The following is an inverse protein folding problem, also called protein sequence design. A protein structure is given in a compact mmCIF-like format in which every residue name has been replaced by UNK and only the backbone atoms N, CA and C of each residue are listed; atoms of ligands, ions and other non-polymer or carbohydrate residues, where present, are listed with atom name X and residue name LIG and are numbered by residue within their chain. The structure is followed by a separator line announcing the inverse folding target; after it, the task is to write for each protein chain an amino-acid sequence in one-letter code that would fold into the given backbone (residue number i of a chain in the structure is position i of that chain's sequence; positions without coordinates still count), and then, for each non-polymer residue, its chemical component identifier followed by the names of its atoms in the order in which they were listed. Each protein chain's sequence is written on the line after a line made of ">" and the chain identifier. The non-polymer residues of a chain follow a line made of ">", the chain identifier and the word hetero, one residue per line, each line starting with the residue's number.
data_IF_350469071711
#
_entry.id   IF_350469071711
#
_cell.length_a   1.000
_cell.length_b   1.000
_cell.length_c   1.000
_cell.angle_alpha   90.00
_cell.angle_beta   90.00
_cell.angle_gamma   90.00
#
_symmetry.space_group_name_H-M   'P 1'
#
loop_
_entity.id
_entity.type
_entity.pdbx_description
1 polymer ?
#
# COMPACT_ATOMS: atom_id res chain seq x y z
N UNK A 1 -3.97 -4.08 28.50
CA UNK A 1 -4.21 -3.45 26.74
C UNK A 1 -2.88 -2.83 26.25
N UNK A 2 -1.94 -2.66 27.02
CA UNK A 2 -0.70 -2.15 25.95
C UNK A 2 0.11 -3.21 25.37
N UNK A 3 0.03 -4.47 26.48
CA UNK A 3 0.50 -5.22 25.99
C UNK A 3 -0.14 -6.28 24.80
N UNK A 4 -1.33 -5.94 24.45
CA UNK A 4 -1.96 -5.88 23.21
C UNK A 4 -2.02 -5.17 22.04
N UNK A 5 -1.67 -4.23 22.14
CA UNK A 5 -0.88 -3.08 21.18
C UNK A 5 0.13 -3.23 21.39
N UNK A 6 1.31 -3.48 21.67
CA UNK A 6 2.40 -3.88 21.34
C UNK A 6 2.09 -5.09 20.14
N UNK A 7 1.87 -6.20 20.42
CA UNK A 7 1.76 -7.83 20.03
C UNK A 7 0.67 -7.83 18.70
N UNK A 8 -0.39 -6.82 18.32
CA UNK A 8 -0.97 -7.33 17.59
C UNK A 8 -1.57 -5.70 16.52
N UNK A 9 -1.47 -4.87 17.38
CA UNK A 9 -1.46 -3.69 16.48
C UNK A 9 -0.87 -3.56 15.09
N UNK A 10 -2.09 -3.21 13.93
CA UNK A 10 -1.68 -3.38 12.90
C UNK A 10 -0.63 -2.61 12.50
N UNK A 11 -0.76 -1.03 12.76
CA UNK A 11 0.15 0.23 12.42
C UNK A 11 1.22 -0.31 12.98
N UNK A 12 1.62 -1.07 14.02
CA UNK A 12 3.13 -1.52 14.24
C UNK A 12 3.67 -2.34 14.07
N UNK A 13 3.03 -3.40 13.22
CA UNK A 13 3.51 -4.22 12.50
C UNK A 13 3.95 -3.70 11.20
N UNK A 14 3.35 -2.89 10.43
CA UNK A 14 3.60 -2.31 9.35
C UNK A 14 4.60 -1.42 9.95
N UNK A 15 5.07 -0.69 10.65
CA UNK A 15 6.49 0.23 11.02
C UNK A 15 7.41 -0.22 11.19
N UNK A 16 7.28 -1.75 11.69
CA UNK A 16 8.54 -3.28 11.50
C UNK A 16 8.76 -3.53 10.62
N UNK A 17 7.96 -3.64 9.79
CA UNK A 17 8.30 -4.06 8.41
C UNK A 17 8.74 -3.45 7.49
N UNK A 18 8.80 -1.46 7.58
CA UNK A 18 9.31 -0.69 7.25
C UNK A 18 10.53 -0.39 7.43
N UNK A 19 10.81 -1.01 8.92
CA UNK A 19 12.42 -1.02 9.44
C UNK A 19 13.16 -2.21 8.49
N UNK A 20 12.57 -3.40 8.58
CA UNK A 20 13.09 -4.52 7.88
C UNK A 20 13.22 -4.30 6.68
N UNK A 21 12.38 -3.00 5.78
CA UNK A 21 12.46 -2.78 4.27
C UNK A 21 14.09 -1.80 4.27
N UNK A 22 13.72 -1.06 4.69
CA UNK A 22 15.36 -0.06 5.26
C UNK A 22 16.50 -1.00 5.53
N UNK A 23 17.12 -1.56 6.28
CA UNK A 23 17.53 -2.76 6.16
C UNK A 23 17.80 -3.67 5.20
N UNK A 24 16.88 -3.84 3.86
CA UNK A 24 17.20 -4.38 3.04
C UNK A 24 17.74 -3.44 2.38
N UNK A 25 17.28 -2.63 1.55
CA UNK A 25 17.88 -1.60 0.89
C UNK A 25 19.00 -1.51 1.49
N UNK A 26 19.27 -1.03 2.27
CA UNK A 26 20.59 -0.39 2.81
C UNK A 26 21.71 -1.75 2.40
N UNK A 27 21.25 -2.83 2.98
CA UNK A 27 21.82 -4.36 2.01
C UNK A 27 22.54 -4.08 0.82
N UNK A 28 20.81 -3.76 -0.26
CA UNK A 28 21.21 -3.39 -1.14
C UNK A 28 22.01 -3.07 -2.20
N UNK A 29 22.15 -1.11 -0.98
CA UNK A 29 23.52 -0.25 -1.53
C UNK A 29 24.60 -0.84 -1.06
N UNK A 30 25.24 -1.87 -0.21
CA UNK A 30 26.00 -2.40 -0.25
C UNK A 30 26.34 -3.69 -0.73
N UNK A 31 25.42 -4.44 -1.52
CA UNK A 31 25.71 -5.07 -2.70
C UNK A 31 26.15 -4.29 -4.43
N UNK A 32 26.61 -2.88 -3.79
CA UNK A 32 27.30 -2.31 -4.94
C UNK A 32 29.15 -2.64 -4.66
N UNK A 33 29.47 -3.34 -4.02
CA UNK A 33 30.64 -3.99 -3.97
C UNK A 33 30.99 -4.83 -4.68
N UNK A 34 30.10 -5.42 -4.78
CA UNK A 34 30.66 -6.82 -5.40
C UNK A 34 29.95 -7.16 -6.69
N UNK A 35 30.61 -8.15 -7.88
CA UNK A 35 30.43 -7.63 -9.41
C UNK A 35 28.95 -8.41 -9.26
N UNK A 36 27.94 -7.81 -10.78
CA UNK A 36 26.63 -8.10 -11.18
C UNK A 36 26.67 -8.86 -12.13
N UNK A 37 26.67 -10.04 -12.19
CA UNK A 37 26.59 -10.97 -13.03
C UNK A 37 25.12 -11.29 -13.70
N UNK A 38 24.88 -11.04 -15.11
CA UNK A 38 23.20 -10.97 -15.58
C UNK A 38 23.64 -11.69 -17.16
N UNK A 39 22.65 -12.96 -17.36
CA UNK A 39 22.82 -14.06 -18.31
C UNK A 39 20.95 -13.65 -19.15
N UNK A 40 20.63 -13.35 -20.25
CA UNK A 40 19.91 -12.95 -21.53
C UNK A 40 19.59 -14.24 -22.43
N UNK A 41 18.72 -14.57 -22.67
CA UNK A 41 18.69 -15.76 -23.80
C UNK A 41 17.43 -14.91 -24.49
N UNK A 42 17.49 -14.87 -26.00
CA UNK A 42 16.78 -14.64 -26.46
C UNK A 42 16.60 -15.56 -27.92
N UNK A 43 15.08 -16.31 -28.28
CA UNK A 43 15.16 -16.92 -29.53
C UNK A 43 14.18 -16.28 -30.42
N UNK A 44 14.46 -16.41 -31.57
CA UNK A 44 13.75 -14.96 -32.61
C UNK A 44 13.38 -16.17 -33.80
N UNK A 45 12.08 -16.56 -34.21
CA UNK A 45 11.67 -17.41 -35.01
C UNK A 45 11.16 -16.01 -36.08
N UNK A 46 11.67 -16.04 -37.63
CA UNK A 46 11.24 -15.47 -38.37
C UNK A 46 10.47 -15.97 -39.64
N UNK A 47 9.07 -15.46 -39.99
CA UNK A 47 8.10 -16.77 -40.93
C UNK A 47 9.01 -16.51 -42.09
N UNK A 48 9.68 -15.90 -42.71
CA UNK A 48 10.79 -15.62 -43.63
C UNK A 48 12.07 -15.74 -43.30
N UNK A 49 13.18 -16.33 -44.44
CA UNK A 49 14.52 -15.75 -44.11
C UNK A 49 15.17 -14.31 -44.60
N UNK A 50 15.72 -13.59 -44.12
CA UNK A 50 16.63 -12.21 -45.03
C UNK A 50 16.94 -12.76 -46.05
N UNK A 51 16.77 -12.74 -47.00
CA UNK A 51 17.92 -13.06 -48.30
C UNK A 51 17.87 -11.66 -49.30
N UNK A 52 18.81 -11.65 -49.62
CA UNK A 52 18.79 -11.40 -51.64
C UNK A 52 19.46 -12.18 -52.13
N UNK A 53 18.24 -11.96 -53.35
CA UNK A 53 17.81 -12.79 -54.35
C UNK A 53 18.20 -11.63 -55.54
N UNK A 54 19.33 -12.06 -56.18
CA UNK A 54 20.38 -11.45 -57.28
C UNK A 54 19.40 -12.41 -58.96
N UNK A 55 19.20 -11.77 -59.83
CA UNK A 55 18.68 -12.69 -60.58
C UNK A 55 20.11 -12.58 -61.68
N UNK A 56 20.44 -13.57 -62.56
CA UNK A 56 21.67 -13.46 -63.28
C UNK A 56 21.68 -12.82 -65.07
N UNK A 57 20.49 -12.37 -64.78
CA UNK A 57 19.95 -11.65 -65.98
C UNK A 57 20.57 -10.57 -66.06
N UNK A 58 21.33 -9.99 -65.26
CA UNK A 58 21.56 -8.78 -65.24
C UNK A 58 23.14 -8.89 -65.77
N UNK A 59 24.09 -9.79 -65.68
CA UNK A 59 25.14 -10.66 -66.24
C UNK A 59 25.39 -10.85 -67.60
N UNK A 60 23.89 -11.55 -67.64
CA UNK A 60 23.70 -12.93 -69.24
C UNK A 60 23.14 -11.59 -70.44
N UNK A 61 22.08 -10.62 -70.06
CA UNK A 61 21.37 -9.63 -71.05
C UNK A 61 22.47 -8.81 -71.78
N UNK A 62 23.85 -8.11 -71.31
CA UNK A 62 24.83 -7.67 -72.06
C UNK A 62 25.57 -9.06 -72.62
N UNK A 63 26.05 -9.78 -72.14
CA UNK A 63 26.38 -10.75 -72.46
C UNK A 63 25.42 -11.84 -74.42
N UNK A 64 24.42 -11.73 -74.08
CA UNK A 64 23.29 -11.56 -75.15
C UNK A 64 23.57 -10.88 -76.20
N UNK A 65 23.25 -9.42 -75.47
CA UNK A 65 23.46 -8.79 -76.96
C UNK A 65 25.06 -8.39 -77.61
N UNK A 66 25.40 -8.78 -76.51
CA UNK A 66 27.10 -8.89 -77.69
C UNK A 66 27.33 -10.05 -78.57
N UNK A 67 26.95 -11.18 -78.01
CA UNK A 67 26.51 -12.64 -78.40
C UNK A 67 26.12 -12.46 -80.02
N UNK A 68 25.27 -11.61 -80.43
CA UNK A 68 23.95 -11.25 -80.60
C UNK A 68 24.13 -10.51 -82.20
N UNK A 69 25.74 -9.38 -81.63
CA UNK A 69 26.36 -9.01 -82.84
C UNK A 69 27.32 -9.14 -83.52
N UNK A 70 27.85 -10.43 -82.68
CA UNK A 70 28.99 -10.77 -83.51
C UNK A 70 28.31 -12.47 -84.22
N UNK A 71 27.13 -12.99 -84.03
CA UNK A 71 26.88 -14.29 -84.05
C UNK A 71 24.96 -14.19 -84.63
N UNK A 72 24.57 -13.66 -85.40
CA UNK A 72 23.37 -12.99 -84.61
C UNK A 72 22.22 -14.45 -85.15
N UNK A 73 23.02 -15.45 -85.40
CA UNK A 73 21.65 -16.26 -85.94
C UNK A 73 22.20 -18.00 -84.71
N UNK A 74 23.09 -17.43 -84.09
CA UNK A 74 23.39 -18.56 -82.66
C UNK A 74 22.39 -18.98 -81.44
N UNK A 75 21.53 -19.76 -82.27
CA UNK A 75 20.58 -20.09 -80.94
C UNK A 75 21.13 -20.57 -79.89
N UNK A 76 22.21 -21.43 -79.86
CA UNK A 76 22.35 -22.33 -78.78
C UNK A 76 23.18 -21.28 -77.67
N UNK A 77 23.81 -20.69 -78.00
CA UNK A 77 24.85 -19.88 -76.68
C UNK A 77 23.62 -18.49 -76.41
N UNK A 78 22.70 -18.12 -77.21
CA UNK A 78 21.62 -17.27 -76.40
C UNK A 78 20.86 -18.25 -75.70
N UNK A 79 20.57 -19.78 -76.07
CA UNK A 79 19.39 -20.52 -75.40
C UNK A 79 20.31 -20.76 -74.16
N UNK A 80 21.70 -21.08 -73.60
CA UNK A 80 22.48 -21.01 -72.97
C UNK A 80 22.30 -19.81 -71.93
N UNK A 81 22.70 -18.67 -72.25
CA UNK A 81 22.34 -17.76 -72.02
C UNK A 81 21.07 -17.43 -70.96
N UNK A 82 20.11 -17.54 -71.69
CA UNK A 82 18.72 -17.61 -71.04
C UNK A 82 18.74 -19.12 -70.02
N UNK A 83 19.01 -19.22 -69.88
CA UNK A 83 19.06 -20.92 -68.84
C UNK A 83 20.31 -20.50 -67.46
N UNK A 84 20.36 -19.41 -68.20
CA UNK A 84 21.43 -19.30 -66.67
C UNK A 84 21.39 -17.90 -66.37
N UNK A 85 20.69 -17.02 -67.34
CA UNK A 85 19.80 -16.08 -66.74
C UNK A 85 18.43 -16.22 -65.85
N UNK A 86 17.84 -17.33 -66.50
CA UNK A 86 16.96 -17.29 -65.04
C UNK A 86 17.21 -17.99 -63.95
N UNK A 87 18.17 -18.54 -63.42
CA UNK A 87 18.57 -18.95 -62.47
C UNK A 87 18.92 -17.39 -61.44
N UNK A 88 18.59 -17.84 -60.25
CA UNK A 88 18.55 -16.64 -59.29
C UNK A 88 19.61 -16.85 -58.33
N UNK A 89 20.56 -16.68 -58.02
CA UNK A 89 21.09 -16.13 -56.65
C UNK A 89 20.87 -16.09 -55.58
N UNK A 90 20.10 -17.02 -54.53
CA UNK A 90 19.99 -16.57 -52.99
C UNK A 90 21.00 -16.66 -52.02
N UNK A 91 21.17 -15.85 -51.66
CA UNK A 91 22.29 -15.49 -50.57
C UNK A 91 21.29 -15.36 -48.95
N UNK A 92 21.33 -16.76 -48.69
CA UNK A 92 20.68 -15.98 -46.89
C UNK A 92 21.63 -14.84 -45.83
N UNK A 93 20.99 -13.84 -45.74
CA UNK A 93 21.66 -12.77 -44.69
C UNK A 93 21.31 -13.35 -43.30
N UNK A 94 19.87 -13.64 -43.12
CA UNK A 94 20.03 -13.80 -41.94
C UNK A 94 18.61 -15.17 -41.76
N UNK A 95 19.42 -16.08 -41.14
CA UNK A 95 18.45 -17.37 -40.63
C UNK A 95 16.99 -17.22 -40.14
N UNK A 96 16.25 -17.92 -40.93
CA UNK A 96 15.09 -17.76 -40.14
C UNK A 96 14.79 -18.13 -38.45
N UNK A 97 15.90 -18.94 -37.52
CA UNK A 97 15.49 -19.25 -36.36
C UNK A 97 17.14 -18.40 -35.63
N UNK A 98 17.16 -17.53 -34.86
CA UNK A 98 18.05 -16.70 -34.41
C UNK A 98 17.95 -16.92 -32.67
N UNK A 99 19.08 -17.95 -32.44
CA UNK A 99 19.41 -18.05 -30.49
C UNK A 99 20.60 -17.29 -30.51
N UNK A 100 20.23 -16.38 -30.11
CA UNK A 100 21.31 -15.57 -28.66
C UNK A 100 21.04 -15.69 -27.20
N UNK A 101 23.13 -15.80 -26.34
CA UNK A 101 22.85 -16.75 -25.03
C UNK A 101 23.84 -15.15 -24.95
N UNK A 102 23.43 -14.52 -24.24
CA UNK A 102 24.75 -13.39 -23.56
C UNK A 102 24.51 -13.48 -21.85
N UNK A 103 26.00 -13.67 -21.42
CA UNK A 103 26.41 -13.64 -19.99
C UNK A 103 27.31 -12.11 -19.56
N UNK A 104 26.92 -11.26 -18.93
CA UNK A 104 27.94 -9.77 -18.61
C UNK A 104 27.72 -9.89 -17.12
N UNK A 105 29.28 -9.47 -17.05
CA UNK A 105 29.83 -9.27 -15.67
C UNK A 105 30.21 -8.07 -15.53
N UNK A 106 29.51 -7.20 -14.62
CA UNK A 106 30.01 -5.74 -14.45
C UNK A 106 30.62 -5.58 -13.25
N UNK A 107 31.30 -5.30 -13.31
CA UNK A 107 31.97 -4.45 -11.37
C UNK A 107 33.04 -3.46 -11.85
N UNK A 108 32.34 -2.35 -11.28
CA UNK A 108 32.47 -1.17 -11.53
C UNK A 108 33.37 -1.09 -10.11
N UNK A 109 34.70 -1.01 -10.92
CA UNK A 109 36.25 -0.83 -9.86
C UNK A 109 36.11 0.67 -9.49
N UNK A 110 35.96 1.43 -9.66
CA UNK A 110 36.04 3.36 -9.23
C UNK A 110 34.86 3.79 -9.45
N UNK A 111 34.09 4.32 -8.61
CA UNK A 111 32.78 5.18 -8.59
C UNK A 111 33.02 6.07 -7.85
N UNK A 112 34.07 7.26 -8.07
CA UNK A 112 34.02 8.38 -7.19
C UNK A 112 33.33 8.78 -5.75
N UNK A 113 33.58 7.82 -4.90
CA UNK A 113 33.50 7.50 -3.52
C UNK A 113 31.62 7.32 -3.68
N UNK A 114 30.87 6.95 -5.03
CA UNK A 114 29.60 6.80 -4.81
C UNK A 114 29.22 5.59 -4.05
N UNK A 115 30.00 4.89 -3.18
CA UNK A 115 29.86 3.13 -3.17
C UNK A 115 29.70 3.58 -1.73
N UNK A 116 30.59 5.26 -0.92
CA UNK A 116 30.72 4.91 0.70
C UNK A 116 29.66 5.78 0.53
N UNK A 117 29.40 6.78 0.14
CA UNK A 117 28.17 7.52 0.34
C UNK A 117 26.83 6.75 0.19
N UNK A 118 26.66 6.18 -0.71
CA UNK A 118 25.57 5.33 -0.56
C UNK A 118 25.19 3.99 0.72
N UNK A 119 26.37 3.62 1.09
CA UNK A 119 26.39 3.03 2.28
C UNK A 119 25.83 4.02 3.57
N UNK A 120 26.64 4.93 3.72
CA UNK A 120 25.87 5.61 4.68
C UNK A 120 24.95 6.47 4.58
N UNK A 121 24.17 6.47 3.49
CA UNK A 121 22.88 7.01 3.50
C UNK A 121 21.91 5.79 3.85
N UNK A 122 22.23 4.40 3.15
CA UNK A 122 21.71 3.20 3.84
C UNK A 122 21.37 3.25 5.09
N UNK A 123 22.48 3.56 6.22
CA UNK A 123 22.60 3.41 7.17
C UNK A 123 21.76 4.71 7.74
N UNK A 124 21.81 5.89 7.22
CA UNK A 124 20.81 6.94 7.89
C UNK A 124 19.64 6.08 7.42
N UNK A 125 19.08 6.03 6.32
CA UNK A 125 17.69 5.36 6.39
C UNK A 125 16.99 4.17 7.33
N UNK A 126 18.02 3.56 7.71
CA UNK A 126 17.47 2.37 8.66
C UNK A 126 17.43 3.52 9.86
N UNK A 127 17.89 4.42 10.25
CA UNK A 127 18.00 5.42 11.37
C UNK A 127 16.60 6.26 11.48
N UNK A 128 16.22 6.65 10.72
CA UNK A 128 15.01 7.14 10.30
C UNK A 128 13.83 6.64 10.15
N UNK A 129 13.40 5.11 9.70
CA UNK A 129 12.49 3.94 9.77
C UNK A 129 13.03 3.94 11.00
N UNK A 130 13.72 3.68 11.63
CA UNK A 130 13.55 3.17 13.48
C UNK A 130 13.17 4.07 14.65
N UNK A 131 13.44 5.67 14.11
CA UNK A 131 12.84 6.96 14.96
C UNK A 131 11.60 7.02 14.27
N UNK A 132 10.92 6.43 12.98
CA UNK A 132 9.35 6.73 12.43
C UNK A 132 8.69 5.37 13.77
N UNK A 133 9.27 4.24 13.42
CA UNK A 133 8.29 3.11 14.27
C UNK A 133 8.25 3.71 16.20
N UNK A 134 9.62 4.17 16.17
CA UNK A 134 8.84 4.83 17.51
C UNK A 134 8.14 6.01 17.88
N UNK A 135 7.81 6.87 16.74
CA UNK A 135 6.74 7.66 16.81
C UNK A 135 5.11 7.00 16.35
N UNK A 136 5.35 6.37 15.72
CA UNK A 136 4.48 5.42 15.33
C UNK A 136 3.77 4.71 16.93
N UNK A 137 4.75 4.37 17.33
CA UNK A 137 4.02 3.46 18.96
C UNK A 137 4.03 4.11 19.78
N UNK A 138 4.46 5.74 19.84
CA UNK A 138 4.06 6.88 20.74
C UNK A 138 2.60 7.60 20.45
N UNK A 139 2.14 7.74 19.33
CA UNK A 139 1.20 8.16 18.47
C UNK A 139 -0.02 7.08 19.00
N UNK A 140 0.06 5.68 18.68
CA UNK A 140 -0.90 4.37 19.16
C UNK A 140 -0.84 4.29 20.35
N UNK A 141 0.10 4.62 21.28
CA UNK A 141 -0.17 4.34 22.84
C UNK A 141 -0.84 5.65 23.59
N UNK A 142 -0.47 6.96 22.87
CA UNK A 142 -1.91 8.27 22.86
C UNK A 142 -3.37 7.67 22.39
N UNK A 143 -3.34 7.02 21.26
CA UNK A 143 -4.24 6.64 21.19
C UNK A 143 -5.69 5.65 21.98
N UNK A 144 -4.96 4.50 22.22
CA UNK A 144 -4.78 4.00 23.18
C UNK A 144 -5.66 3.97 24.78
N UNK A 145 -4.86 5.39 24.84
CA UNK A 145 -5.30 6.14 26.08
C UNK A 145 -6.66 7.01 26.02
N UNK A 146 -6.39 7.70 25.03
CA UNK A 146 -7.99 8.43 24.39
C UNK A 146 -9.21 7.56 24.22
N UNK A 147 -8.85 6.34 23.33
CA UNK A 147 -10.12 5.35 23.20
C UNK A 147 -10.71 4.87 24.20
N UNK A 148 -9.18 4.40 25.41
CA UNK A 148 -9.98 3.96 26.32
C UNK A 148 -10.93 4.69 27.76
N UNK A 149 -10.74 6.03 27.65
CA UNK A 149 -11.19 7.27 28.65
C UNK A 149 -12.17 7.52 27.54
N UNK A 150 -12.11 7.49 26.46
CA UNK A 150 -13.45 7.99 25.73
C UNK A 150 -14.67 6.62 25.68
N UNK A 151 -14.49 5.66 25.28
CA UNK A 151 -15.18 4.32 25.99
C UNK A 151 -15.47 4.56 27.61
N UNK A 152 -14.86 4.82 28.59
CA UNK A 152 -15.61 5.18 29.98
C UNK A 152 -16.24 6.25 30.35
N UNK A 153 -15.90 7.48 29.26
CA UNK A 153 -16.77 8.39 29.69
C UNK A 153 -18.40 7.89 28.72
N UNK A 154 -18.26 7.35 27.53
CA UNK A 154 -19.21 6.97 26.89
C UNK A 154 -20.51 6.06 28.00
N UNK A 155 -19.54 5.10 28.58
CA UNK A 155 -20.21 4.40 29.79
C UNK A 155 -20.93 4.78 30.43
N UNK A 156 -20.15 6.38 31.36
CA UNK A 156 -21.06 7.22 32.31
C UNK A 156 -21.59 7.85 31.88
N UNK A 157 -21.94 7.92 30.85
CA UNK A 157 -22.87 9.53 29.93
C UNK A 157 -24.20 8.20 29.93
N UNK A 158 -23.96 6.88 28.85
CA UNK A 158 -24.95 6.06 29.23
C UNK A 158 -26.08 5.67 30.51
N UNK A 159 -24.94 5.51 31.60
CA UNK A 159 -25.79 5.73 33.00
C UNK A 159 -26.43 6.86 33.31
N UNK A 160 -25.92 8.19 33.17
CA UNK A 160 -26.44 9.13 33.72
C UNK A 160 -27.42 9.26 32.85
N UNK A 161 -27.69 9.11 31.36
CA UNK A 161 -28.82 9.19 30.57
C UNK A 161 -29.80 8.18 30.80
N UNK A 162 -29.87 6.96 31.53
CA UNK A 162 -30.36 6.23 32.11
C UNK A 162 -31.48 6.36 33.28
N UNK A 163 -30.58 6.69 34.05
CA UNK A 163 -31.62 7.46 35.45
C UNK A 163 -32.12 8.79 34.83
N UNK A 164 -31.71 10.03 33.76
CA UNK A 164 -32.77 10.57 33.32
C UNK A 164 -34.26 10.34 32.44
N UNK A 165 -33.84 9.30 32.25
CA UNK A 165 -34.82 8.54 31.62
C UNK A 165 -35.93 7.94 32.39
N UNK A 166 -35.49 7.35 33.42
CA UNK A 166 -36.40 6.99 34.60
C UNK A 166 -37.02 7.56 35.06
N UNK A 167 -36.11 8.96 35.56
CA UNK A 167 -36.84 10.02 36.19
C UNK A 167 -38.11 10.68 35.25
N UNK A 168 -37.82 10.49 34.20
CA UNK A 168 -38.93 11.60 33.28
C UNK A 168 -40.37 10.46 33.18
N UNK A 169 -39.33 9.05 33.05
CA UNK A 169 -40.86 8.30 33.00
C UNK A 169 -41.43 8.27 34.25
N UNK A 170 -41.06 8.27 35.60
CA UNK A 170 -41.57 8.56 36.80
C UNK A 170 -42.74 9.62 37.16
N UNK A 171 -41.85 11.02 36.18
CA UNK A 171 -42.67 12.18 36.01
C UNK A 171 -43.87 11.96 35.15
N UNK A 172 -43.68 11.20 34.05
CA UNK A 172 -44.66 10.85 33.00
C UNK A 172 -45.64 9.79 33.51
N UNK A 173 -46.10 9.23 34.76
CA UNK A 173 -46.30 7.93 35.12
C UNK A 173 -47.45 8.58 36.12
N UNK A 174 -46.43 9.70 36.89
CA UNK A 174 -47.54 10.39 37.97
C UNK A 174 -48.07 11.32 37.50
N UNK A 175 -47.91 12.26 35.93
CA UNK A 175 -48.95 12.88 35.55
C UNK A 175 -49.80 12.43 34.69
N UNK A 176 -49.87 11.17 34.23
CA UNK A 176 -51.18 10.57 33.35
C UNK A 176 -52.27 9.95 34.96
N UNK A 177 -51.62 9.33 35.97
CA UNK A 177 -52.84 9.59 37.02
C UNK A 177 -52.98 10.48 37.58
N UNK A 178 -52.61 12.06 37.22
CA UNK A 178 -53.20 13.23 38.01
C UNK A 178 -54.41 13.87 36.30
N UNK A 179 -54.05 13.74 35.55
CA UNK A 179 -55.22 13.18 34.37
C UNK A 179 -55.87 12.62 34.74
N UNK A 180 -56.07 11.40 34.57
CA UNK A 180 -57.08 10.54 35.18
C UNK A 180 -57.74 11.08 36.40
N UNK A 181 -57.35 11.45 37.22
CA UNK A 181 -58.09 11.94 38.63
C UNK A 181 -58.49 13.74 38.21
N UNK A 182 -58.71 14.10 37.35
CA UNK A 182 -59.22 15.43 36.54
C UNK A 182 -58.38 16.72 37.21
N UNK A 183 -56.79 16.50 37.87
CA UNK A 183 -56.11 17.58 38.83
C UNK A 183 -55.10 17.89 37.48
N UNK A 184 -54.89 17.76 36.50
CA UNK A 184 -54.64 18.52 35.36
C UNK A 184 -54.59 18.48 34.15
N UNK A 185 -54.81 19.12 33.30
CA UNK A 185 -55.00 19.25 32.14
C UNK A 185 -54.53 18.18 31.11
N UNK A 186 -55.00 17.45 29.93
CA UNK A 186 -54.57 16.48 28.90
C UNK A 186 -52.64 17.68 28.17
N UNK A 187 -52.86 18.55 28.21
CA UNK A 187 -51.60 19.37 27.61
C UNK A 187 -50.48 19.28 28.36
N UNK A 188 -50.88 19.69 29.70
CA UNK A 188 -49.54 19.23 31.12
C UNK A 188 -49.17 17.56 31.17
N UNK A 189 -50.02 16.66 30.47
CA UNK A 189 -49.82 15.41 30.37
C UNK A 189 -48.74 15.35 29.50
N UNK A 190 -48.98 15.66 28.09
CA UNK A 190 -48.45 15.43 26.79
C UNK A 190 -47.11 16.22 26.90
N UNK A 191 -46.55 17.12 27.53
CA UNK A 191 -45.52 17.78 28.19
C UNK A 191 -44.68 16.71 28.96
N UNK A 192 -44.77 16.28 29.61
CA UNK A 192 -44.20 15.00 30.15
C UNK A 192 -43.68 14.15 29.46
N UNK A 193 -44.87 13.56 28.63
CA UNK A 193 -44.64 12.69 27.83
C UNK A 193 -43.48 13.51 26.75
N UNK A 194 -43.89 14.24 26.31
CA UNK A 194 -42.42 14.76 25.10
C UNK A 194 -41.40 14.73 25.92
N UNK A 195 -41.17 15.42 26.85
CA UNK A 195 -39.80 15.45 27.85
C UNK A 195 -39.39 13.83 28.05
N UNK A 196 -40.16 12.61 28.13
CA UNK A 196 -39.90 11.38 28.50
C UNK A 196 -39.53 10.81 27.14
N UNK A 197 -40.06 11.16 26.23
CA UNK A 197 -39.82 10.76 25.05
C UNK A 197 -38.15 11.18 24.40
N UNK A 198 -38.00 12.17 24.64
CA UNK A 198 -37.03 12.90 24.54
C UNK A 198 -35.48 12.38 24.88
N UNK A 199 -35.83 12.23 26.07
CA UNK A 199 -34.72 11.29 27.22
C UNK A 199 -34.88 10.26 26.74
N UNK A 200 -35.66 9.35 26.47
CA UNK A 200 -35.70 8.27 25.54
C UNK A 200 -34.39 8.04 24.44
N UNK A 201 -34.98 8.90 22.88
CA UNK A 201 -33.68 9.11 22.10
C UNK A 201 -32.75 9.67 22.72
N UNK A 202 -32.03 10.46 23.40
CA UNK A 202 -30.89 10.93 23.86
C UNK A 202 -30.34 9.62 24.80
N UNK A 203 -30.87 8.67 25.36
CA UNK A 203 -30.24 7.25 26.18
C UNK A 203 -29.95 6.49 24.64
N UNK A 204 -30.90 6.00 23.71
CA UNK A 204 -30.81 5.55 22.42
C UNK A 204 -29.66 5.75 21.59
N UNK A 205 -29.26 7.67 21.88
CA UNK A 205 -27.97 8.33 21.05
C UNK A 205 -26.97 7.25 21.97
N UNK A 206 -26.81 7.45 23.28
CA UNK A 206 -26.14 7.03 24.28
C UNK A 206 -24.82 6.23 23.87
N UNK A 207 -26.21 5.18 23.51
CA UNK A 207 -25.60 3.38 23.50
C UNK A 207 -25.05 3.45 21.93
N UNK A 208 -25.92 4.25 21.31
CA UNK A 208 -25.07 4.00 19.96
C UNK A 208 -23.58 4.47 19.96
N UNK A 209 -23.24 5.42 20.28
CA UNK A 209 -22.08 6.41 20.61
C UNK A 209 -21.42 5.46 21.43
N UNK A 210 -21.56 4.80 22.63
CA UNK A 210 -20.82 3.68 23.42
C UNK A 210 -20.40 2.63 22.49
N UNK A 211 -21.56 1.54 21.51
CA UNK A 211 -20.89 0.92 20.75
C UNK A 211 -19.75 1.43 19.91
N UNK A 212 -20.00 2.21 19.33
CA UNK A 212 -19.18 3.00 18.31
C UNK A 212 -17.90 3.44 19.01
N UNK A 213 -17.66 3.61 20.04
CA UNK A 213 -16.19 3.57 20.96
C UNK A 213 -15.95 2.12 21.57
N UNK A 214 -16.55 1.60 21.43
CA UNK A 214 -16.13 0.16 21.87
C UNK A 214 -15.82 -0.47 20.81
N UNK A 215 -16.37 -0.39 19.62
CA UNK A 215 -15.80 -0.93 17.98
C UNK A 215 -13.91 0.09 17.83
N UNK A 216 -14.02 0.99 18.18
CA UNK A 216 -12.58 1.79 17.89
C UNK A 216 -11.88 1.16 18.20
N UNK A 217 -12.33 0.75 20.00
CA UNK A 217 -10.71 0.25 20.91
C UNK A 217 -10.24 -1.08 20.55
N UNK A 218 -11.61 -2.01 19.99
CA UNK A 218 -11.49 -3.16 19.73
C UNK A 218 -10.67 -3.36 18.45
N UNK A 219 -10.91 -2.24 17.31
CA UNK A 219 -10.35 -2.31 16.46
C UNK A 219 -8.74 -1.70 16.65
N UNK A 220 -8.42 -0.86 17.49
CA UNK A 220 -7.09 -0.31 17.71
C UNK A 220 -6.11 -1.58 18.20
N UNK A 221 -6.76 -2.38 18.98
CA UNK A 221 -5.77 -3.38 19.80
C UNK A 221 -6.36 -4.57 18.98
N UNK A 222 -7.08 -4.91 18.10
CA UNK A 222 -7.27 -6.12 17.00
C UNK A 222 -7.88 -6.89 17.62
N UNK A 223 -8.68 -7.01 18.36
CA UNK A 223 -9.46 -7.96 19.36
C UNK A 223 -11.10 -8.55 18.35
N UNK A 224 -10.98 -9.54 18.84
CA UNK A 224 -12.58 -9.85 18.04
C UNK A 224 -13.90 -9.14 18.41
N UNK A 225 -14.66 -9.32 17.80
CA UNK A 225 -16.01 -8.26 17.78
C UNK A 225 -17.30 -8.78 19.71
N UNK A 226 -16.98 -10.07 19.04
CA UNK A 226 -17.31 -10.84 20.57
C UNK A 226 -16.73 -10.77 21.94
N UNK A 227 -15.78 -10.35 22.10
CA UNK A 227 -14.87 -10.15 23.59
C UNK A 227 -15.90 -8.85 23.64
N UNK A 228 -16.16 -8.64 25.33
CA UNK A 228 -16.53 -7.23 26.17
C UNK A 228 -15.53 -6.55 26.82
N UNK A 229 -15.23 -5.77 26.19
CA UNK A 229 -14.11 -4.86 27.18
C UNK A 229 -14.91 -4.32 28.39
N UNK A 230 -14.25 -4.60 29.37
CA UNK A 230 -14.34 -3.88 30.81
C UNK A 230 -13.55 -2.81 31.23
N UNK A 231 -14.34 -1.38 31.62
CA UNK A 231 -13.19 -0.56 31.92
C UNK A 231 -13.22 -0.62 33.75
N UNK A 232 -12.13 -0.41 34.35
CA UNK A 232 -11.90 -0.54 35.57
C UNK A 232 -11.51 0.27 36.27
N UNK A 233 -10.82 1.17 35.71
CA UNK A 233 -10.42 2.63 36.24
C UNK A 233 -11.57 3.48 36.41
N UNK A 234 -11.59 4.45 37.49
CA UNK A 234 -12.34 4.96 37.73
C UNK A 234 -11.57 6.50 36.86
N UNK A 235 -12.73 7.65 36.56
CA UNK A 235 -12.65 8.65 36.22
C UNK A 235 -12.62 9.68 37.38
N UNK A 236 -11.07 10.04 37.55
CA UNK A 236 -10.54 11.33 38.62
C UNK A 236 -10.01 12.29 37.74
N UNK A 237 -9.91 13.29 38.41
CA UNK A 237 -9.16 14.05 37.82
C UNK A 237 -7.96 14.52 38.91
N UNK A 238 -6.40 14.31 38.38
CA UNK A 238 -5.01 14.30 38.88
C UNK A 238 -5.13 15.87 39.35
N UNK A 239 -5.41 16.10 40.33
CA UNK A 239 -5.19 18.19 40.73
C UNK A 239 -3.76 18.27 40.44
N UNK A 240 -2.71 17.38 40.56
CA UNK A 240 -1.28 18.19 40.46
C UNK A 240 -0.89 17.07 38.95
N UNK A 241 -1.11 18.21 37.87
CA UNK A 241 -0.69 18.11 36.32
C UNK A 241 0.76 18.78 37.13
N UNK A 242 1.64 18.06 36.11
CA UNK A 242 3.41 19.18 36.31
C UNK A 242 3.10 20.10 35.65
N UNK A 243 4.46 21.18 36.27
CA UNK A 243 4.64 22.00 35.47
C UNK A 243 4.63 22.33 34.23
N UNK A 244 4.94 22.77 33.51
CA UNK A 244 5.26 22.98 31.98
C UNK A 244 6.86 22.78 31.90
N UNK A 245 7.55 23.16 33.16
CA UNK A 245 8.94 22.97 33.09
C UNK A 245 9.24 21.58 32.96
N UNK A 246 8.43 20.79 34.04
CA UNK A 246 8.78 19.37 33.88
C UNK A 246 8.79 18.75 32.86
N UNK A 247 8.06 19.14 31.63
CA UNK A 247 7.94 18.38 30.66
C UNK A 247 9.12 18.98 29.76
N UNK A 248 9.06 20.23 29.73
CA UNK A 248 10.55 20.49 28.85
C UNK A 248 12.06 19.66 29.61
N UNK A 249 12.12 19.48 30.58
CA UNK A 249 13.46 18.58 31.10
C UNK A 249 13.40 16.82 30.80
N UNK A 250 11.94 16.97 30.24
CA UNK A 250 11.71 15.17 29.68
C UNK A 250 12.15 15.12 28.45
N UNK A 251 12.37 16.31 27.56
CA UNK A 251 12.58 16.51 26.07
C UNK A 251 14.13 16.88 25.98
N UNK A 252 14.48 15.85 25.49
CA UNK A 252 16.40 15.64 24.95
C UNK A 252 16.18 16.75 24.27
N UNK A 253 16.71 18.52 24.10
CA UNK A 253 17.18 18.93 23.07
C UNK A 253 18.55 18.20 22.59
N UNK A 254 18.58 17.51 21.24
CA UNK A 254 19.26 17.15 20.21
C UNK A 254 19.62 18.34 19.33
#
# INVERSE_FOLDING_TARGET
>A
SLTLLRSENKSLRIAGKEVELAKNEHQKLNAFWYPTISAAGAYVHMSNPIEVRQSLNQFTDPAKEYVHSILPNDQFISSLLDKIGQNTLTLPLISQNITSIDANLTWPIFTGGKRIYAGKIGKKLVSVAEVNREQVSANQQTLLIESYFGLRLGQRVVEVKTETYNSLKIHYDQALKLEQQGMINRAERLVAQVSMEEAKRELESARKDLEVASQALKSLINIGEEQVIRTTTSLFINESIPSANYFKEMIPFN
#
